data_IF_853645417076
#
_entry.id   IF_853645417076
#
_cell.length_a   1.000
_cell.length_b   1.000
_cell.length_c   1.000
_cell.angle_alpha   90.00
_cell.angle_beta   90.00
_cell.angle_gamma   90.00
#
_symmetry.space_group_name_H-M   'P 1'
#
loop_
_entity.id
_entity.type
_entity.pdbx_description
1 polymer ?
#
# COMPACT_ATOMS: atom_id res chain seq x y z
N UNK A 1 47.27 9.44 -27.27
CA UNK A 1 45.96 10.16 -27.37
C UNK A 1 44.60 9.46 -26.21
N UNK A 2 44.55 10.28 -24.99
CA UNK A 2 43.75 9.61 -23.95
C UNK A 2 42.38 9.75 -24.99
N UNK A 3 41.38 8.88 -24.89
CA UNK A 3 40.11 9.31 -25.22
C UNK A 3 39.01 9.95 -24.14
N UNK A 4 38.92 10.83 -23.85
CA UNK A 4 38.22 11.39 -22.51
C UNK A 4 37.20 10.60 -23.14
N UNK A 5 36.18 10.22 -21.76
CA UNK A 5 35.09 9.43 -22.06
C UNK A 5 34.08 10.89 -22.60
N UNK A 6 33.21 10.51 -23.45
CA UNK A 6 32.03 11.75 -23.86
C UNK A 6 31.42 11.47 -22.69
N UNK A 7 31.09 12.57 -22.54
CA UNK A 7 30.13 12.99 -21.14
C UNK A 7 28.50 12.34 -21.18
N UNK A 8 28.09 11.48 -21.04
CA UNK A 8 26.93 10.99 -20.60
C UNK A 8 25.69 11.27 -21.18
N UNK A 9 25.70 12.93 -21.09
CA UNK A 9 24.42 13.44 -21.75
C UNK A 9 24.38 13.40 -23.24
N UNK A 10 25.10 12.86 -24.10
CA UNK A 10 24.71 12.70 -25.62
C UNK A 10 23.88 11.52 -26.21
N UNK A 11 24.19 10.85 -25.40
CA UNK A 11 23.71 9.31 -25.55
C UNK A 11 22.40 8.97 -25.63
N UNK A 12 21.99 8.43 -27.10
CA UNK A 12 20.33 8.40 -27.29
C UNK A 12 19.57 7.84 -26.13
N UNK A 13 18.69 8.33 -25.75
CA UNK A 13 17.12 7.99 -24.91
C UNK A 13 16.03 6.76 -25.41
N UNK A 14 16.67 5.52 -24.71
CA UNK A 14 15.81 4.59 -25.69
C UNK A 14 14.87 3.69 -24.43
N UNK A 15 13.37 3.86 -24.55
CA UNK A 15 12.83 3.18 -23.55
C UNK A 15 12.71 1.75 -24.01
N UNK A 16 12.94 0.85 -23.11
CA UNK A 16 12.83 -0.17 -23.00
C UNK A 16 12.28 -1.28 -21.78
N UNK A 17 12.00 -2.63 -22.07
CA UNK A 17 11.81 -3.38 -21.03
C UNK A 17 13.20 -4.08 -20.62
N UNK A 18 13.18 -4.58 -19.80
CA UNK A 18 14.49 -5.29 -18.62
C UNK A 18 14.43 -6.55 -19.45
N UNK A 19 15.49 -6.69 -20.20
CA UNK A 19 16.21 -8.17 -20.43
C UNK A 19 16.43 -9.20 -19.18
N UNK A 20 16.64 -10.67 -18.93
CA UNK A 20 16.98 -11.28 -17.98
C UNK A 20 18.27 -10.90 -17.69
N UNK A 21 19.40 -11.19 -18.90
CA UNK A 21 20.79 -10.26 -18.12
C UNK A 21 20.82 -9.06 -17.60
N UNK A 22 20.00 -8.14 -17.93
CA UNK A 22 19.90 -6.99 -17.55
C UNK A 22 19.53 -6.29 -16.28
N UNK A 23 18.76 -7.52 -15.47
CA UNK A 23 17.93 -7.24 -14.42
C UNK A 23 18.93 -6.90 -13.10
N UNK A 24 20.24 -7.03 -12.69
CA UNK A 24 20.99 -7.02 -12.07
C UNK A 24 21.13 -5.32 -12.26
N UNK A 25 21.72 -5.00 -13.60
CA UNK A 25 21.80 -4.02 -13.45
C UNK A 25 21.15 -2.99 -13.89
N UNK A 26 19.66 -3.22 -13.79
CA UNK A 26 18.78 -2.69 -13.74
C UNK A 26 18.33 -2.45 -11.89
N UNK A 27 18.48 -2.65 -10.99
CA UNK A 27 18.12 -3.25 -9.95
C UNK A 27 18.88 -2.27 -9.27
N UNK A 28 20.46 -2.18 -9.72
CA UNK A 28 21.64 -1.11 -9.35
C UNK A 28 20.93 0.17 -9.68
N UNK A 29 20.30 0.49 -11.09
CA UNK A 29 19.96 1.52 -11.10
C UNK A 29 18.63 2.16 -10.01
N UNK A 30 17.98 1.28 -9.96
CA UNK A 30 16.30 1.80 -8.70
C UNK A 30 17.22 1.72 -7.50
N UNK A 31 18.02 0.75 -6.95
CA UNK A 31 18.74 1.47 -5.35
C UNK A 31 19.49 2.81 -5.62
N UNK A 32 19.88 3.07 -6.49
CA UNK A 32 20.97 4.01 -6.96
C UNK A 32 19.86 5.37 -6.80
N UNK A 33 18.59 5.53 -7.12
CA UNK A 33 17.60 6.16 -7.59
C UNK A 33 16.99 6.84 -6.35
N UNK A 34 17.71 5.74 -5.60
CA UNK A 34 16.67 5.60 -3.94
C UNK A 34 17.91 6.10 -3.12
N UNK A 35 18.96 6.45 -3.18
CA UNK A 35 19.87 7.03 -2.47
C UNK A 35 20.35 5.58 -1.62
N UNK A 36 20.04 4.49 -1.73
CA UNK A 36 20.15 3.32 -0.97
C UNK A 36 21.56 2.18 -1.72
N UNK A 37 22.17 1.62 -0.94
CA UNK A 37 23.29 0.31 -1.58
C UNK A 37 22.71 -0.77 -1.92
N UNK A 38 23.25 -1.22 -2.96
CA UNK A 38 22.45 -2.63 -3.74
C UNK A 38 23.26 -3.44 -2.68
N UNK A 39 21.72 -4.61 -2.59
CA UNK A 39 22.22 -5.62 -2.18
C UNK A 39 21.54 -6.64 -2.55
N UNK A 40 22.30 -7.72 -3.67
CA UNK A 40 21.46 -8.83 -4.29
C UNK A 40 20.46 -9.39 -3.81
N UNK A 41 21.01 -10.44 -2.54
CA UNK A 41 19.64 -11.36 -2.04
C UNK A 41 18.55 -10.60 -1.12
N UNK A 42 18.08 -9.03 -1.12
CA UNK A 42 16.96 -8.51 -1.22
C UNK A 42 16.10 -8.84 -2.31
N UNK A 43 16.75 -8.46 -3.74
CA UNK A 43 16.24 -8.33 -4.99
C UNK A 43 16.10 -9.97 -5.19
N UNK A 44 16.94 -11.08 -4.86
CA UNK A 44 16.69 -12.34 -5.14
C UNK A 44 15.31 -12.68 -4.06
N UNK A 45 15.04 -12.42 -2.77
CA UNK A 45 13.80 -12.66 -2.60
C UNK A 45 12.53 -11.94 -2.87
N UNK A 46 12.77 -10.11 -3.54
CA UNK A 46 11.51 -9.60 -3.81
C UNK A 46 11.62 -10.26 -5.65
N UNK A 47 12.04 -10.52 -6.23
CA UNK A 47 11.87 -10.78 -7.56
C UNK A 47 10.39 -11.72 -7.88
N UNK A 48 10.67 -12.79 -7.14
CA UNK A 48 9.48 -13.54 -7.19
C UNK A 48 8.10 -13.26 -6.93
N UNK A 49 7.96 -12.11 -6.16
CA UNK A 49 6.90 -11.54 -5.58
C UNK A 49 6.46 -10.33 -7.28
N UNK A 50 7.42 -9.96 -8.13
CA UNK A 50 7.08 -8.93 -9.23
C UNK A 50 6.98 -9.86 -10.20
N UNK A 51 6.55 -8.96 -11.40
CA UNK A 51 6.38 -9.70 -13.12
C UNK A 51 7.66 -9.21 -14.09
N UNK A 52 8.62 -9.72 -14.01
CA UNK A 52 10.39 -8.81 -14.96
C UNK A 52 9.64 -8.09 -16.05
N UNK A 53 8.12 -9.06 -17.30
CA UNK A 53 8.36 -8.63 -18.19
C UNK A 53 7.43 -7.09 -18.19
N UNK A 54 6.99 -6.89 -16.68
CA UNK A 54 6.92 -5.08 -16.78
C UNK A 54 7.78 -4.34 -16.17
N UNK A 55 9.00 -4.46 -16.21
CA UNK A 55 10.03 -3.48 -15.89
C UNK A 55 10.42 -3.42 -16.83
N UNK A 56 10.60 -1.75 -17.25
CA UNK A 56 10.86 -1.17 -18.07
C UNK A 56 11.75 0.09 -17.18
N UNK A 57 12.41 0.98 -18.40
CA UNK A 57 13.19 2.19 -18.43
C UNK A 57 13.32 2.84 -19.60
N UNK A 58 14.56 4.06 -19.44
CA UNK A 58 14.91 4.60 -20.47
C UNK A 58 16.76 3.80 -20.24
N UNK A 59 16.86 3.89 -20.78
CA UNK A 59 18.86 3.78 -21.44
C UNK A 59 19.55 4.68 -22.05
N UNK A 60 20.65 5.64 -21.30
CA UNK A 60 21.24 5.67 -21.89
C UNK A 60 22.77 5.26 -22.65
N UNK A 61 22.88 4.46 -23.75
CA UNK A 61 24.17 3.81 -23.68
C UNK A 61 24.35 2.68 -23.06
N UNK A 62 24.40 1.34 -22.76
CA UNK A 62 24.62 0.63 -21.50
C UNK A 62 23.80 1.03 -20.36
N UNK A 63 23.76 2.10 -19.48
CA UNK A 63 23.14 2.73 -18.65
C UNK A 63 21.54 2.58 -18.25
N UNK A 64 21.20 2.15 -17.48
CA UNK A 64 19.52 2.90 -16.92
C UNK A 64 19.93 4.10 -16.37
N UNK A 65 18.72 4.86 -16.83
CA UNK A 65 18.99 6.23 -16.20
C UNK A 65 17.50 6.53 -15.90
N UNK A 66 16.31 5.53 -16.19
CA UNK A 66 15.09 5.42 -15.56
C UNK A 66 14.86 4.08 -15.24
N UNK A 67 13.82 4.15 -13.70
CA UNK A 67 13.17 2.87 -13.56
C UNK A 67 11.85 2.97 -13.47
N UNK A 68 10.97 2.11 -13.53
CA UNK A 68 9.49 1.70 -13.16
C UNK A 68 9.03 -0.21 -13.15
N UNK A 69 8.66 -0.32 -12.23
CA UNK A 69 8.11 -1.68 -11.97
C UNK A 69 6.68 -1.51 -11.90
N UNK A 70 5.99 -2.65 -12.34
CA UNK A 70 4.41 -2.64 -12.08
C UNK A 70 4.15 -4.48 -11.54
N UNK A 71 3.17 -4.62 -10.84
CA UNK A 71 2.83 -5.62 -10.62
C UNK A 71 1.15 -6.59 -11.07
N UNK A 72 0.78 -7.14 -11.48
CA UNK A 72 -0.57 -7.33 -11.37
C UNK A 72 -1.34 -7.99 -10.33
N UNK A 73 -2.06 -7.85 -9.61
CA UNK A 73 -2.73 -7.83 -8.73
C UNK A 73 -4.19 -7.38 -8.42
N UNK A 74 -5.06 -8.00 -7.03
CA UNK A 74 -6.33 -7.90 -6.94
C UNK A 74 -6.11 -7.29 -5.61
N UNK A 75 -7.13 -6.60 -5.94
CA UNK A 75 -7.16 -5.38 -4.82
C UNK A 75 -9.13 -5.35 -4.23
N UNK A 76 -9.69 -5.72 -2.98
CA UNK A 76 -10.82 -5.69 -2.47
C UNK A 76 -10.90 -4.19 -2.49
N UNK A 77 -12.61 -4.07 -3.03
CA UNK A 77 -13.24 -3.17 -3.20
C UNK A 77 -14.88 -3.42 -2.59
N UNK A 78 -15.77 -1.96 -2.31
CA UNK A 78 -17.17 -2.61 -1.64
C UNK A 78 -17.84 -3.57 -2.65
N UNK A 79 -17.95 -4.75 -2.15
CA UNK A 79 -18.78 -5.40 -2.67
C UNK A 79 -18.21 -6.80 -3.76
N UNK A 80 -16.71 -6.68 -3.97
CA UNK A 80 -15.82 -7.51 -4.96
C UNK A 80 -14.51 -7.09 -4.51
N UNK A 81 -14.05 -7.32 -5.94
CA UNK A 81 -12.58 -7.15 -6.22
C UNK A 81 -12.29 -6.37 -7.52
N UNK A 82 -11.29 -5.60 -7.18
CA UNK A 82 -10.78 -5.32 -8.94
C UNK A 82 -9.20 -5.62 -9.19
N UNK A 83 -8.99 -5.47 -10.25
CA UNK A 83 -7.42 -6.22 -11.27
C UNK A 83 -6.77 -4.79 -10.65
N UNK A 84 -5.67 -4.96 -10.04
CA UNK A 84 -4.87 -3.56 -9.93
C UNK A 84 -3.48 -3.49 -10.48
N UNK A 85 -2.87 -2.59 -11.45
CA UNK A 85 -1.40 -2.56 -11.69
C UNK A 85 -0.48 -2.12 -9.99
N UNK A 86 -0.02 -2.84 -9.55
CA UNK A 86 0.83 -2.33 -8.18
C UNK A 86 1.98 -1.47 -8.73
N UNK A 87 1.94 -0.02 -8.64
CA UNK A 87 3.50 0.31 -9.50
C UNK A 87 4.27 0.71 -8.36
N UNK A 88 5.68 0.34 -8.63
CA UNK A 88 6.34 0.63 -7.74
C UNK A 88 8.02 1.10 -8.53
N UNK A 89 8.90 1.03 -7.43
CA UNK A 89 10.00 1.36 -7.79
C UNK A 89 10.43 2.43 -9.19
N UNK A 90 10.21 3.74 -9.30
CA UNK A 90 9.84 4.75 -10.11
C UNK A 90 10.94 5.62 -9.62
N UNK A 91 11.60 5.84 -10.83
CA UNK A 91 13.12 6.78 -10.31
C UNK A 91 13.62 7.26 -12.04
N UNK A 92 14.32 8.56 -10.99
CA UNK A 92 14.85 9.08 -12.94
C UNK A 92 15.89 9.55 -12.01
N UNK A 93 17.50 9.04 -12.78
CA UNK A 93 18.66 9.32 -11.78
C UNK A 93 19.07 11.10 -12.22
N UNK A 94 19.29 11.67 -11.24
CA UNK A 94 19.60 12.64 -10.73
C UNK A 94 19.87 13.92 -12.13
N UNK A 95 20.98 13.46 -13.11
CA UNK A 95 21.37 14.02 -13.90
C UNK A 95 20.34 14.31 -15.67
N UNK A 96 19.41 13.38 -15.31
CA UNK A 96 18.28 13.23 -16.16
C UNK A 96 16.87 13.99 -15.92
N UNK A 97 17.18 14.11 -14.56
CA UNK A 97 15.78 14.98 -14.23
C UNK A 97 15.45 15.90 -15.38
N UNK A 98 14.38 16.36 -15.18
CA UNK A 98 13.44 17.85 -15.77
C UNK A 98 13.59 17.53 -17.59
N UNK A 99 14.03 16.38 -17.78
CA UNK A 99 13.95 16.13 -19.16
C UNK A 99 12.52 15.35 -19.80
N UNK A 100 11.61 15.73 -18.54
CA UNK A 100 10.37 14.81 -19.42
C UNK A 100 10.23 13.21 -19.32
N UNK A 101 11.67 12.66 -18.73
CA UNK A 101 11.36 11.20 -18.81
C UNK A 101 10.27 10.66 -18.43
N UNK A 102 9.80 10.97 -16.90
CA UNK A 102 9.01 10.44 -16.04
C UNK A 102 7.50 10.57 -16.82
N UNK A 103 7.15 11.67 -17.45
CA UNK A 103 6.06 11.96 -18.19
C UNK A 103 6.36 10.47 -19.33
N UNK A 104 7.27 10.58 -20.10
CA UNK A 104 7.13 9.13 -20.80
C UNK A 104 7.06 7.86 -20.75
N UNK A 105 7.50 7.88 -19.14
CA UNK A 105 7.83 6.18 -18.87
C UNK A 105 6.05 5.88 -18.28
N UNK A 106 5.20 7.28 -17.62
CA UNK A 106 4.07 7.16 -16.95
C UNK A 106 2.84 7.18 -18.15
N UNK A 107 3.59 7.63 -19.14
CA UNK A 107 2.65 7.60 -20.12
C UNK A 107 2.48 6.22 -21.09
N UNK A 108 3.61 5.72 -20.90
CA UNK A 108 3.70 3.96 -21.73
C UNK A 108 3.71 3.19 -20.48
N UNK A 109 3.76 3.22 -19.49
CA UNK A 109 3.02 2.59 -18.25
C UNK A 109 1.53 2.19 -18.56
N UNK A 110 0.81 3.19 -18.05
CA UNK A 110 -0.52 3.56 -18.11
C UNK A 110 -1.08 3.48 -19.14
N UNK A 111 -0.80 3.26 -20.50
CA UNK A 111 -1.01 3.05 -21.74
C UNK A 111 -0.83 1.38 -21.91
N UNK A 112 0.06 0.99 -21.57
CA UNK A 112 0.47 -0.53 -21.31
C UNK A 112 -0.47 -1.85 -20.43
N UNK A 113 -0.59 -1.34 -19.47
CA UNK A 113 -1.18 -2.19 -18.55
C UNK A 113 -2.77 -2.40 -18.93
N UNK A 114 -2.97 -3.81 -18.41
CA UNK A 114 -3.84 -4.20 -19.05
C UNK A 114 -5.61 -3.94 -17.45
N UNK A 115 -5.09 -3.63 -16.29
CA UNK A 115 -5.66 -3.40 -15.50
C UNK A 115 -6.33 -2.12 -15.40
N UNK A 116 -7.61 -1.93 -14.94
CA UNK A 116 -8.24 -0.47 -14.91
C UNK A 116 -8.02 0.27 -13.90
N UNK A 117 -7.40 0.17 -12.66
CA UNK A 117 -6.66 0.62 -11.79
C UNK A 117 -5.28 0.86 -11.76
N UNK A 118 -4.54 1.78 -11.92
CA UNK A 118 -2.75 1.64 -10.81
C UNK A 118 -3.28 2.14 -9.86
N UNK A 119 -2.12 1.69 -8.84
CA UNK A 119 -2.12 1.92 -7.75
C UNK A 119 -0.53 1.60 -7.04
N UNK A 120 -0.05 3.09 -6.13
CA UNK A 120 1.16 3.30 -5.71
C UNK A 120 1.11 4.12 -4.17
N UNK A 121 2.36 3.96 -3.60
CA UNK A 121 2.79 4.71 -2.52
C UNK A 121 3.83 5.59 -3.03
N UNK A 122 3.04 7.25 -2.48
CA UNK A 122 4.23 8.04 -3.28
C UNK A 122 4.62 8.19 -2.33
N UNK A 123 6.40 8.13 -2.86
CA UNK A 123 7.45 8.94 -1.75
C UNK A 123 7.50 10.37 -1.59
N UNK A 124 6.62 10.99 -2.38
CA UNK A 124 6.90 12.86 -2.80
C UNK A 124 4.86 13.20 -3.61
N UNK A 125 4.75 12.90 -2.88
CA UNK A 125 2.79 13.15 -3.39
C UNK A 125 2.75 14.34 -4.12
N UNK A 126 3.78 15.53 -4.37
CA UNK A 126 3.52 16.15 -5.43
C UNK A 126 3.73 16.01 -6.81
N UNK A 127 4.17 14.29 -6.94
CA UNK A 127 4.65 14.60 -8.08
C UNK A 127 3.44 13.31 -9.02
N UNK A 128 2.97 12.56 -8.37
CA UNK A 128 1.48 11.67 -8.94
C UNK A 128 0.45 12.58 -9.42
N UNK A 129 0.02 13.60 -8.85
CA UNK A 129 -1.23 14.58 -9.22
C UNK A 129 -1.34 14.46 -11.01
N UNK A 130 0.16 15.70 -11.18
CA UNK A 130 -0.16 15.44 -12.51
C UNK A 130 -0.41 14.60 -13.87
N UNK A 131 -0.28 13.15 -13.26
CA UNK A 131 -1.02 11.80 -14.11
C UNK A 131 -2.00 11.57 -13.71
N UNK A 132 -2.63 11.87 -12.86
CA UNK A 132 -4.38 11.98 -12.31
C UNK A 132 -4.22 11.08 -11.46
N UNK A 133 -3.51 10.56 -10.74
CA UNK A 133 -3.23 9.90 -9.46
C UNK A 133 -3.55 10.76 -8.15
N UNK A 134 -4.96 10.19 -7.31
CA UNK A 134 -5.34 10.49 -5.98
C UNK A 134 -5.26 9.76 -4.81
N UNK A 135 -4.86 10.85 -3.79
CA UNK A 135 -4.84 9.76 -3.08
C UNK A 135 -6.04 8.80 -2.30
N UNK A 136 -5.93 7.80 -2.50
CA UNK A 136 -7.18 7.37 -2.13
C UNK A 136 -7.55 6.34 -0.99
N UNK A 137 -6.29 6.40 0.05
CA UNK A 137 -6.07 5.99 1.32
C UNK A 137 -5.90 6.51 2.24
N UNK A 138 -5.84 7.22 3.28
CA UNK A 138 -5.20 7.35 4.47
C UNK A 138 -4.84 6.40 5.06
N UNK A 139 -3.73 6.48 6.29
CA UNK A 139 -3.24 5.79 7.35
C UNK A 139 -3.37 6.55 8.45
N UNK A 140 -2.56 6.13 9.87
CA UNK A 140 -2.89 6.49 10.75
C UNK A 140 -1.38 6.41 11.28
N UNK A 141 0.00 7.10 11.60
CA UNK A 141 1.01 6.56 12.39
C UNK A 141 0.26 6.39 13.98
N UNK A 142 0.41 5.57 14.53
CA UNK A 142 -0.46 5.76 15.92
C UNK A 142 1.35 5.39 17.06
N UNK A 143 1.36 6.41 18.23
CA UNK A 143 2.40 5.66 18.87
C UNK A 143 1.55 6.00 20.44
N UNK A 144 2.00 5.51 21.62
CA UNK A 144 1.75 5.46 23.27
C UNK A 144 2.90 4.81 23.95
N UNK A 145 2.75 5.25 24.88
CA UNK A 145 3.47 4.52 26.24
C UNK A 145 2.13 3.47 26.88
N UNK A 146 2.85 2.00 26.95
CA UNK A 146 1.99 1.27 27.48
C UNK A 146 1.55 1.08 29.15
N UNK A 147 1.56 1.68 29.86
CA UNK A 147 1.39 2.30 31.40
C UNK A 147 0.16 3.39 31.14
N UNK A 148 -0.32 3.60 29.95
CA UNK A 148 -1.08 5.21 29.68
C UNK A 148 -2.13 4.01 29.10
N UNK A 149 -1.95 3.13 28.90
CA UNK A 149 -3.06 2.55 27.21
C UNK A 149 -4.17 1.52 28.58
N UNK A 150 -4.10 1.97 29.56
CA UNK A 150 -4.90 0.55 30.44
C UNK A 150 -6.25 0.64 29.47
N UNK A 151 -7.27 -0.53 29.32
CA UNK A 151 -8.35 -1.21 28.52
C UNK A 151 -9.62 -0.27 29.70
N UNK A 152 -10.53 0.36 29.20
CA UNK A 152 -11.78 0.25 29.68
C UNK A 152 -12.18 -0.70 30.61
N UNK A 153 -13.01 -0.88 31.64
CA UNK A 153 -13.38 -1.95 32.60
C UNK A 153 -14.05 -2.93 31.75
N UNK A 154 -15.17 -2.26 31.03
CA UNK A 154 -16.11 -3.60 30.20
C UNK A 154 -15.85 -3.82 28.70
N UNK A 155 -14.44 -3.99 28.46
CA UNK A 155 -13.22 -4.64 27.05
C UNK A 155 -13.63 -5.81 27.48
N UNK A 156 -14.74 -6.97 27.10
CA UNK A 156 -13.95 -7.71 26.92
C UNK A 156 -13.10 -8.73 25.78
N UNK A 157 -12.37 -9.36 26.65
CA UNK A 157 -10.91 -10.34 25.74
C UNK A 157 -11.56 -11.65 25.83
N UNK A 158 -12.50 -12.01 26.17
CA UNK A 158 -13.34 -13.39 25.75
C UNK A 158 -12.27 -14.88 26.66
N UNK A 159 -12.45 -15.75 25.90
CA UNK A 159 -11.90 -16.78 27.23
C UNK A 159 -10.24 -17.38 26.29
N UNK A 160 -10.39 -17.22 25.08
CA UNK A 160 -9.10 -17.49 24.56
C UNK A 160 -7.91 -17.10 24.95
N UNK A 161 -6.73 -16.94 23.95
CA UNK A 161 -5.40 -17.49 24.73
C UNK A 161 -4.85 -16.28 23.57
N UNK A 162 -3.43 -16.06 23.67
CA UNK A 162 -2.89 -15.39 22.84
C UNK A 162 -1.40 -16.06 23.12
N UNK A 163 -0.96 -16.34 21.80
CA UNK A 163 0.17 -17.17 21.74
C UNK A 163 1.70 -16.62 21.18
N UNK A 164 2.58 -16.68 21.37
CA UNK A 164 3.67 -16.04 20.29
C UNK A 164 4.32 -17.57 19.63
N UNK A 165 4.12 -17.37 18.40
CA UNK A 165 4.50 -18.12 17.49
C UNK A 165 5.70 -18.38 16.65
N UNK A 166 6.43 -19.46 16.26
CA UNK A 166 7.59 -19.56 14.99
C UNK A 166 6.71 -18.91 13.92
N UNK A 167 7.76 -18.07 13.01
CA UNK A 167 7.71 -18.21 11.67
C UNK A 167 7.13 -19.29 10.71
N UNK A 168 7.27 -20.20 11.24
CA UNK A 168 6.69 -21.50 9.66
C UNK A 168 5.33 -21.98 10.27
N UNK A 169 5.00 -21.34 11.69
CA UNK A 169 3.32 -21.68 11.92
C UNK A 169 2.63 -20.91 11.64
N UNK A 170 3.02 -19.03 11.63
CA UNK A 170 2.61 -18.18 10.87
C UNK A 170 2.30 -18.36 9.30
N UNK A 171 3.68 -18.92 8.89
CA UNK A 171 3.04 -19.26 7.73
C UNK A 171 2.33 -19.94 6.78
N UNK A 172 2.15 -21.40 7.69
CA UNK A 172 0.73 -22.05 7.59
C UNK A 172 -0.61 -20.95 8.20
N UNK A 173 -1.13 -20.56 9.22
CA UNK A 173 -2.11 -20.18 9.57
C UNK A 173 -2.17 -19.04 9.29
N UNK A 174 -1.64 -17.93 9.41
CA UNK A 174 -1.93 -16.19 8.77
C UNK A 174 -2.40 -15.72 7.71
N UNK A 175 -2.43 -16.78 5.89
CA UNK A 175 -2.39 -16.17 5.10
C UNK A 175 -4.09 -16.68 5.11
N UNK A 176 -4.60 -18.12 5.52
CA UNK A 176 -5.78 -18.27 5.70
C UNK A 176 -6.97 -16.97 6.61
N UNK A 177 -6.75 -16.72 7.64
CA UNK A 177 -7.07 -15.62 8.39
C UNK A 177 -6.96 -14.42 7.98
N UNK A 178 -6.01 -14.25 7.66
CA UNK A 178 -6.01 -12.73 6.92
C UNK A 178 -7.09 -12.64 5.80
N UNK A 179 -7.02 -13.76 4.77
CA UNK A 179 -7.47 -13.62 3.84
C UNK A 179 -9.26 -13.91 4.45
N UNK A 180 -9.70 -13.89 5.03
CA UNK A 180 -11.18 -14.08 5.72
C UNK A 180 -11.17 -12.75 6.71
N UNK A 181 -10.22 -12.53 7.23
CA UNK A 181 -10.81 -11.05 7.76
C UNK A 181 -10.31 -9.82 7.00
N UNK A 182 -9.79 -9.79 5.92
CA UNK A 182 -9.58 -8.25 5.09
C UNK A 182 -10.67 -8.87 3.74
N UNK A 183 -11.03 -9.84 3.39
CA UNK A 183 -12.23 -10.09 2.09
C UNK A 183 -13.18 -9.16 1.93
N UNK A 184 -13.50 -8.40 2.96
CA UNK A 184 -14.34 -6.95 2.60
C UNK A 184 -14.12 -5.96 3.46
N UNK A 185 -12.93 -5.60 3.13
CA UNK A 185 -12.10 -4.58 3.88
C UNK A 185 -11.40 -4.08 2.65
N UNK A 186 -12.14 -2.67 1.85
CA UNK A 186 -11.70 -2.12 0.83
C UNK A 186 -9.87 -1.23 1.28
N UNK A 187 -9.60 -1.66 -0.31
CA UNK A 187 -7.93 -1.06 -0.57
C UNK A 187 -6.94 -2.27 0.20
N UNK A 188 -7.55 -3.52 0.77
CA UNK A 188 -6.77 -4.70 0.76
C UNK A 188 -6.32 -5.35 -0.21
N UNK A 189 -4.98 -6.01 -0.58
CA UNK A 189 -4.30 -6.53 -1.93
C UNK A 189 -4.78 -7.88 -1.72
N UNK A 190 -4.82 -8.85 -2.02
CA UNK A 190 -4.55 -10.51 -2.05
C UNK A 190 -2.66 -10.42 -2.21
N UNK A 191 -2.33 -11.71 -1.24
CA UNK A 191 -0.92 -11.76 -1.13
C UNK A 191 -1.08 -13.20 -1.65
N UNK A 192 -0.51 -13.59 -3.10
CA UNK A 192 0.28 -14.74 -3.42
C UNK A 192 0.84 -15.56 -2.52
N UNK A 193 1.56 -16.66 -3.10
CA UNK A 193 2.43 -17.60 -1.92
C UNK A 193 4.11 -16.59 -2.29
N UNK A 194 4.19 -16.07 -3.59
CA UNK A 194 5.31 -15.62 -3.75
C UNK A 194 5.49 -14.22 -2.96
N UNK A 195 4.44 -13.40 -2.88
CA UNK A 195 4.02 -12.30 -2.29
C UNK A 195 4.21 -12.31 -0.71
N UNK A 196 3.52 -13.39 -0.24
CA UNK A 196 3.83 -13.48 1.01
C UNK A 196 5.57 -13.94 1.69
N UNK A 197 6.14 -14.49 0.49
CA UNK A 197 7.53 -14.64 0.83
C UNK A 197 8.07 -13.66 0.91
N UNK A 198 8.05 -12.80 0.03
CA UNK A 198 8.75 -11.43 -0.09
C UNK A 198 8.37 -10.59 1.53
N UNK A 199 6.90 -10.35 1.96
CA UNK A 199 6.89 -9.81 3.03
C UNK A 199 7.25 -10.45 4.52
N UNK A 200 7.19 -11.53 4.78
CA UNK A 200 8.11 -12.04 5.43
C UNK A 200 9.39 -11.78 5.16
N UNK A 201 10.12 -11.97 4.60
CA UNK A 201 11.40 -11.57 4.20
C UNK A 201 12.03 -10.24 5.05
N UNK A 202 12.80 -10.91 6.02
CA UNK A 202 13.40 -10.20 7.17
C UNK A 202 15.15 -9.95 7.44
N UNK A 203 15.59 -9.70 6.15
CA UNK A 203 17.35 -8.89 5.82
C UNK A 203 17.20 -7.90 7.12
N UNK A 204 18.65 -8.49 8.58
CA UNK A 204 19.11 -7.56 9.63
C UNK A 204 18.46 -5.93 9.17
N UNK A 205 19.24 -5.39 8.30
CA UNK A 205 19.70 -4.11 7.85
C UNK A 205 17.78 -3.30 7.50
N UNK A 206 17.00 -3.93 7.30
CA UNK A 206 15.75 -3.53 7.39
C UNK A 206 15.14 -3.56 8.15
N UNK A 207 15.45 -3.93 9.65
CA UNK A 207 15.29 -3.69 10.56
C UNK A 207 15.18 -2.42 11.19
N UNK A 208 16.05 -1.73 10.77
CA UNK A 208 16.09 -0.10 11.78
C UNK A 208 16.87 -0.37 13.25
N UNK A 209 17.53 -1.42 13.32
CA UNK A 209 17.97 -1.58 15.04
C UNK A 209 16.89 -2.84 16.01
N UNK A 210 16.01 -3.10 14.83
CA UNK A 210 14.77 -3.48 15.75
C UNK A 210 15.36 -5.09 15.91
N UNK A 211 14.52 -5.41 16.56
CA UNK A 211 14.49 -7.13 16.69
C UNK A 211 14.25 -8.03 15.26
N UNK A 212 14.43 -9.44 14.70
CA UNK A 212 13.76 -10.37 14.22
C UNK A 212 12.28 -9.69 14.19
N UNK A 213 11.49 -10.05 12.93
CA UNK A 213 9.57 -9.71 13.13
C UNK A 213 9.62 -11.35 14.28
N UNK A 214 8.51 -10.53 15.01
CA UNK A 214 7.56 -11.85 16.00
C UNK A 214 6.59 -11.94 15.38
N UNK A 215 5.93 -13.16 16.03
CA UNK A 215 4.22 -13.83 15.14
C UNK A 215 3.63 -13.80 16.09
N UNK A 216 2.17 -13.57 16.58
CA UNK A 216 1.51 -13.93 17.78
C UNK A 216 -0.14 -14.38 17.10
N UNK A 217 -0.55 -14.96 17.60
CA UNK A 217 -1.58 -15.89 17.21
C UNK A 217 -2.78 -15.72 18.55
N UNK A 218 -4.52 -15.23 18.29
CA UNK A 218 -5.17 -15.66 19.60
C UNK A 218 -5.71 -16.98 18.82
N UNK A 219 -5.76 -17.72 19.90
CA UNK A 219 -6.89 -18.70 19.54
C UNK A 219 -7.91 -18.92 20.51
N UNK A 220 -9.35 -18.86 19.90
CA UNK A 220 -10.53 -19.50 20.15
C UNK A 220 -10.47 -20.16 21.66
N UNK A 221 -11.65 -20.13 22.62
CA UNK A 221 -11.49 -21.46 23.80
C UNK A 221 -11.16 -22.87 23.48
N UNK A 222 -12.06 -23.15 21.86
CA UNK A 222 -11.72 -24.38 21.04
C UNK A 222 -10.55 -24.36 20.34
N UNK A 223 -9.86 -23.42 20.41
CA UNK A 223 -8.74 -23.75 20.04
C UNK A 223 -8.01 -23.16 18.76
N UNK A 224 -9.28 -22.56 18.14
CA UNK A 224 -9.50 -22.26 16.58
C UNK A 224 -8.59 -21.00 16.42
N UNK A 225 -7.46 -20.74 15.73
CA UNK A 225 -7.08 -19.41 15.35
C UNK A 225 -7.97 -18.10 14.72
N UNK A 226 -7.91 -17.33 15.58
CA UNK A 226 -9.47 -16.02 14.92
C UNK A 226 -8.24 -14.81 14.91
N UNK A 227 -7.74 -14.46 15.31
CA UNK A 227 -6.48 -13.38 15.37
C UNK A 227 -5.01 -13.52 14.59
N UNK A 228 -4.23 -12.50 14.27
CA UNK A 228 -3.14 -12.55 14.62
C UNK A 228 -2.47 -11.00 14.62
N UNK A 229 -1.07 -11.30 14.86
CA UNK A 229 0.08 -9.93 14.96
C UNK A 229 1.03 -10.36 14.43
N UNK A 230 1.60 -8.94 13.70
CA UNK A 230 3.12 -9.55 13.19
C UNK A 230 3.95 -8.15 13.99
N UNK A 231 4.94 -8.34 14.60
CA UNK A 231 5.34 -7.42 15.43
C UNK A 231 7.25 -7.80 15.51
N UNK A 232 7.83 -6.24 15.98
CA UNK A 232 9.07 -6.18 16.67
C UNK A 232 9.53 -5.66 17.70
N UNK A 233 10.34 -5.55 18.45
CA UNK A 233 11.00 -5.09 19.26
C UNK A 233 12.12 -4.25 18.90
N UNK A 234 12.04 -2.58 19.53
CA UNK A 234 13.10 -1.89 19.74
C UNK A 234 13.66 -1.18 20.90
N UNK A 235 14.82 -1.54 21.02
CA UNK A 235 15.45 -1.20 22.27
C UNK A 235 15.70 0.90 22.54
N UNK A 236 14.82 1.33 23.31
CA UNK A 236 14.32 2.90 23.52
C UNK A 236 16.24 2.90 24.15
N UNK A 237 16.72 4.45 23.07
CA UNK A 237 17.95 4.90 23.63
C UNK A 237 18.27 5.70 24.69
N UNK A 238 16.91 6.38 25.38
CA UNK A 238 16.77 7.10 26.32
C UNK A 238 17.19 6.91 27.63
N UNK A 239 17.93 7.63 28.42
CA UNK A 239 18.01 7.41 29.34
C UNK A 239 17.90 7.49 30.67
N UNK A 240 16.05 8.13 30.62
CA UNK A 240 15.21 8.06 31.18
C UNK A 240 14.31 7.22 30.96
N UNK A 241 14.09 6.71 29.95
CA UNK A 241 12.90 5.66 29.51
C UNK A 241 13.89 4.05 29.21
N UNK A 242 14.47 2.98 30.31
CA UNK A 242 14.93 2.22 29.78
C UNK A 242 13.88 1.07 29.64
N UNK A 243 13.67 1.25 28.24
CA UNK A 243 12.45 0.04 28.20
C UNK A 243 12.35 -0.36 26.34
N UNK A 244 11.74 -1.19 25.98
CA UNK A 244 11.43 -1.25 25.07
C UNK A 244 10.38 -0.62 23.99
N UNK A 245 10.07 -0.37 22.49
CA UNK A 245 9.04 -0.43 22.07
C UNK A 245 8.61 -1.52 21.15
N UNK A 246 7.50 -1.84 21.60
CA UNK A 246 6.87 -2.78 20.60
C UNK A 246 6.21 -2.13 19.51
N UNK A 247 6.91 -2.33 18.04
CA UNK A 247 6.19 -1.82 16.76
C UNK A 247 5.49 -2.85 15.96
N UNK A 248 3.94 -2.43 16.06
CA UNK A 248 3.34 -3.45 15.38
C UNK A 248 2.92 -3.11 14.34
N UNK A 249 3.28 -3.97 13.34
CA UNK A 249 3.32 -4.11 12.00
C UNK A 249 1.76 -4.54 10.85
N UNK A 250 1.65 -5.57 11.80
CA UNK A 250 0.16 -6.17 11.22
C UNK A 250 -0.56 -6.34 12.90
N UNK A 251 -1.74 -6.24 12.90
CA UNK A 251 -2.47 -6.89 14.01
C UNK A 251 -4.26 -6.84 12.58
N UNK A 252 -5.08 -8.44 13.09
CA UNK A 252 -6.00 -8.12 12.84
C UNK A 252 -6.63 -9.37 13.32
N UNK A 253 -8.13 -9.51 13.15
CA UNK A 253 -8.81 -10.98 14.16
C UNK A 253 -10.48 -10.98 13.41
N UNK A 254 -10.97 -11.77 13.10
CA UNK A 254 -11.82 -12.22 13.02
C UNK A 254 -13.31 -11.84 14.00
N UNK A 255 -12.80 -11.06 15.04
CA UNK A 255 -14.04 -10.67 15.97
C UNK A 255 -13.02 -9.56 17.30
N UNK A 256 -13.81 -8.43 17.49
CA UNK A 256 -13.71 -7.66 18.16
C UNK A 256 -12.71 -8.22 19.77
N UNK A 257 -12.87 -9.66 20.41
CA UNK A 257 -12.36 -9.81 21.38
C UNK A 257 -11.31 -10.67 21.15
N UNK A 258 -10.73 -11.41 20.33
CA UNK A 258 -9.44 -11.82 19.83
C UNK A 258 -8.55 -10.59 19.21
N UNK A 259 -9.46 -9.53 18.88
CA UNK A 259 -8.65 -8.02 18.37
C UNK A 259 -8.09 -7.26 19.96
N UNK A 260 -8.96 -7.17 20.55
CA UNK A 260 -8.59 -6.26 22.08
C UNK A 260 -7.45 -7.36 22.51
N UNK A 261 -7.74 -8.65 22.75
CA UNK A 261 -6.73 -9.67 23.27
C UNK A 261 -5.22 -9.79 22.91
N UNK A 262 -5.58 -9.73 21.82
CA UNK A 262 -3.90 -9.54 21.03
C UNK A 262 -3.17 -7.97 20.92
N UNK A 263 -4.53 -6.58 21.27
CA UNK A 263 -3.56 -5.49 21.54
C UNK A 263 -3.26 -5.83 23.22
N UNK A 264 -4.02 -6.24 23.84
CA UNK A 264 -3.55 -6.57 25.55
C UNK A 264 -2.29 -7.15 25.65
N UNK A 265 -2.15 -8.38 25.20
CA UNK A 265 -0.93 -9.01 25.56
C UNK A 265 -0.06 -8.50 24.44
N UNK A 266 0.38 -7.39 23.31
CA UNK A 266 1.33 -6.42 22.92
C UNK A 266 2.03 -5.39 24.05
N UNK A 267 0.70 -5.22 24.50
CA UNK A 267 0.78 -3.98 25.80
C UNK A 267 1.38 -4.44 27.05
N UNK A 268 1.08 -5.65 27.37
CA UNK A 268 1.58 -6.02 28.63
C UNK A 268 2.90 -6.94 28.10
N UNK A 269 3.47 -7.14 26.82
CA UNK A 269 5.13 -7.61 26.63
C UNK A 269 5.46 -6.92 28.01
N UNK A 270 6.55 -7.57 28.76
CA UNK A 270 7.66 -7.49 29.74
C UNK A 270 8.87 -6.52 29.14
N UNK A 271 9.26 -5.89 29.97
CA UNK A 271 10.09 -4.41 29.41
C UNK A 271 10.16 -3.70 28.44
N UNK A 272 8.61 -2.99 27.54
CA UNK A 272 8.04 -2.54 26.96
C UNK A 272 7.66 -1.40 27.38
N UNK A 273 7.44 -0.27 27.41
CA UNK A 273 7.20 0.73 27.58
C UNK A 273 6.59 2.15 26.46
N UNK A 274 6.52 1.40 25.51
CA UNK A 274 6.20 2.05 24.10
C UNK A 274 5.57 1.44 23.14
N UNK A 275 4.44 2.13 22.33
CA UNK A 275 4.02 1.15 21.47
C UNK A 275 4.07 2.11 19.73
N UNK A 276 3.95 1.33 18.70
CA UNK A 276 3.54 1.91 17.82
C UNK A 276 3.47 1.01 16.75
N UNK A 277 2.64 1.95 15.74
CA UNK A 277 1.66 1.61 15.00
C UNK A 277 2.09 2.42 13.50
N UNK A 278 2.79 2.10 12.45
CA UNK A 278 3.25 2.73 11.82
C UNK A 278 1.64 3.52 10.30
N UNK A 279 1.48 2.20 10.14
CA UNK A 279 0.48 1.89 8.97
C UNK A 279 -0.65 1.29 9.88
N UNK A 280 -1.82 2.00 10.85
CA UNK A 280 -2.53 1.59 11.11
C UNK A 280 -3.76 2.15 10.31
N UNK A 281 -5.09 1.45 10.14
CA UNK A 281 -6.22 1.87 9.57
C UNK A 281 -6.55 3.43 9.89
N UNK A 282 -7.56 4.28 9.39
CA UNK A 282 -7.65 5.08 9.92
C UNK A 282 -8.57 4.94 10.63
N UNK A 283 -10.39 3.83 11.10
CA UNK A 283 -10.79 3.50 11.77
C UNK A 283 -9.85 2.47 12.68
N UNK A 284 -8.79 2.48 13.36
CA UNK A 284 -8.05 1.45 14.65
C UNK A 284 -8.92 1.70 15.52
N UNK A 285 -9.39 0.39 15.92
CA UNK A 285 -10.05 0.68 16.93
C UNK A 285 -9.29 0.92 18.66
N UNK A 286 -8.00 0.50 18.57
CA UNK A 286 -7.19 0.70 20.12
C UNK A 286 -7.90 1.98 20.49
N UNK A 287 -7.66 3.18 20.20
CA UNK A 287 -8.46 4.09 20.83
C UNK A 287 -9.88 4.36 21.44
N UNK A 288 -10.74 2.99 21.15
CA UNK A 288 -11.83 2.78 21.87
C UNK A 288 -11.53 1.94 22.72
N UNK A 289 -10.40 1.24 22.59
CA UNK A 289 -10.20 0.32 24.23
C UNK A 289 -9.57 1.12 24.82
N UNK A 290 -9.19 2.10 25.23
CA UNK A 290 -8.26 2.41 26.60
C UNK A 290 -9.10 3.46 27.04
N UNK A 291 -8.69 3.55 28.58
CA UNK A 291 -9.87 4.40 29.11
C UNK A 291 -9.36 5.79 29.10
N UNK A 292 -7.73 6.33 28.67
CA UNK A 292 -7.49 7.44 28.10
C UNK A 292 -6.88 7.68 26.70
N UNK A 293 -7.52 7.99 26.22
CA UNK A 293 -7.70 7.99 24.12
C UNK A 293 -6.52 9.16 24.34
N UNK A 294 -6.26 10.16 24.71
CA UNK A 294 -5.51 11.14 24.67
C UNK A 294 -3.89 10.04 25.22
N UNK A 295 -3.75 8.92 25.52
CA UNK A 295 -2.41 8.15 25.60
C UNK A 295 -2.41 7.88 24.19
N UNK A 296 -3.49 7.41 23.14
CA UNK A 296 -3.14 7.19 22.01
C UNK A 296 -2.82 8.04 21.08
N UNK A 297 -1.45 8.45 20.77
CA UNK A 297 -0.87 9.83 20.01
C UNK A 297 -1.41 9.11 18.45
N UNK A 298 -1.77 9.97 17.73
CA UNK A 298 -2.46 9.72 15.86
C UNK A 298 -1.69 10.68 15.25
N UNK A 299 -1.35 10.58 14.25
CA UNK A 299 -0.87 11.04 13.16
C UNK A 299 -1.44 10.66 11.54
N UNK A 300 -2.47 11.28 10.73
CA UNK A 300 -2.88 11.28 9.52
C UNK A 300 -2.14 11.40 8.69
N UNK A 301 -1.65 10.62 7.75
CA UNK A 301 -0.97 10.44 6.37
C UNK A 301 -1.47 10.02 5.11
N UNK A 302 -0.94 10.35 4.14
CA UNK A 302 -1.58 9.47 3.18
C UNK A 302 -1.08 8.25 2.88
N UNK A 303 -2.20 7.10 2.12
CA UNK A 303 -2.07 6.03 1.88
C UNK A 303 -1.56 5.60 0.39
N UNK A 304 -2.53 4.87 0.03
CA UNK A 304 -2.37 4.29 -1.38
C UNK A 304 -2.90 5.35 -2.13
N UNK A 305 -2.08 6.03 -3.66
CA UNK A 305 -2.83 6.82 -4.89
C UNK A 305 -3.21 5.78 -5.53
N UNK A 306 -4.43 6.04 -6.09
CA UNK A 306 -4.75 5.20 -7.21
C UNK A 306 -4.85 6.22 -8.55
N UNK A 307 -4.79 5.65 -9.98
CA UNK A 307 -5.15 6.26 -10.71
C UNK A 307 -6.25 5.21 -11.23
N UNK A 308 -7.16 5.73 -11.81
CA UNK A 308 -8.77 5.22 -12.80
C UNK A 308 -8.15 5.12 -14.15
N UNK A 309 -7.63 3.85 -14.63
CA UNK A 309 -7.31 3.90 -16.18
C UNK A 309 -8.78 3.95 -17.20
N UNK A 310 -9.64 2.88 -16.59
CA UNK A 310 -10.84 2.31 -17.14
C UNK A 310 -11.94 2.69 -16.44
N UNK A 311 -12.60 4.00 -16.26
CA UNK A 311 -13.59 4.25 -15.68
C UNK A 311 -14.64 3.26 -15.79
N UNK A 312 -15.28 2.54 -17.00
CA UNK A 312 -16.56 1.74 -16.62
C UNK A 312 -16.01 0.69 -15.72
N UNK A 313 -14.88 0.11 -15.94
CA UNK A 313 -14.83 -0.83 -15.63
C UNK A 313 -14.31 -1.34 -14.14
N UNK A 314 -13.52 0.24 -13.72
CA UNK A 314 -13.36 0.59 -12.19
C UNK A 314 -14.41 0.56 -11.29
N UNK A 315 -15.68 1.24 -12.10
CA UNK A 315 -17.27 1.50 -11.30
C UNK A 315 -17.84 0.16 -11.35
N UNK A 316 -17.66 -0.90 -12.15
CA UNK A 316 -18.60 -1.82 -12.43
C UNK A 316 -17.74 -2.92 -11.20
N UNK A 317 -16.85 -2.88 -11.34
CA UNK A 317 -15.65 -4.16 -10.24
C UNK A 317 -16.27 -3.90 -8.91
N UNK A 318 -17.80 -2.75 -8.74
CA UNK A 318 -17.76 -2.69 -7.36
C UNK A 318 -18.96 -2.54 -6.94
N UNK A 319 -20.33 -2.71 -5.74
CA UNK A 319 -21.12 -2.22 -5.31
C UNK A 319 -21.44 -0.95 -4.54
N UNK A 320 -22.66 -0.53 -4.28
CA UNK A 320 -22.89 0.70 -4.17
C UNK A 320 -24.40 0.86 -2.96
N UNK A 321 -24.02 1.47 -1.97
CA UNK A 321 -24.93 0.92 -0.96
C UNK A 321 -26.64 1.71 -1.13
N UNK A 322 -26.66 2.46 -1.69
CA UNK A 322 -27.86 2.93 -2.64
C UNK A 322 -28.39 2.70 -3.79
N UNK A 323 -29.35 2.91 -4.59
CA UNK A 323 -29.57 2.75 -5.64
C UNK A 323 -29.40 4.28 -5.93
N UNK A 324 -28.68 4.52 -7.49
CA UNK A 324 -28.18 5.58 -7.81
C UNK A 324 -28.13 5.34 -9.49
N UNK A 325 -29.07 6.73 -10.42
CA UNK A 325 -28.30 6.28 -11.76
C UNK A 325 -28.32 7.92 -12.12
N UNK A 326 -26.66 8.28 -12.15
CA UNK A 326 -26.30 9.78 -12.45
C UNK A 326 -25.63 9.58 -13.64
N UNK A 327 -25.23 10.88 -14.00
CA UNK A 327 -24.21 11.22 -15.16
C UNK A 327 -22.84 11.74 -14.71
N UNK A 328 -21.63 11.17 -14.45
CA UNK A 328 -20.78 11.61 -14.49
C UNK A 328 -19.40 12.12 -16.13
N UNK A 329 -19.05 13.30 -15.54
CA UNK A 329 -18.14 13.71 -16.09
C UNK A 329 -16.42 13.88 -15.93
N UNK A 330 -15.51 12.85 -16.68
CA UNK A 330 -14.35 13.06 -16.05
C UNK A 330 -13.63 13.09 -16.82
N UNK A 331 -12.93 14.66 -16.45
CA UNK A 331 -11.79 15.11 -17.12
C UNK A 331 -10.51 14.31 -16.81
N UNK A 332 -9.66 14.40 -18.00
CA UNK A 332 -8.38 13.66 -18.01
C UNK A 332 -7.14 13.87 -19.04
N UNK A 333 -6.75 15.09 -18.69
CA UNK A 333 -5.49 16.03 -19.36
C UNK A 333 -4.69 14.96 -19.80
N UNK A 334 -3.88 13.74 -18.83
CA UNK A 334 -2.92 13.17 -18.65
C UNK A 334 -3.24 11.87 -20.17
N UNK A 335 -4.45 11.14 -19.82
CA UNK A 335 -4.98 10.35 -20.75
C UNK A 335 -6.45 10.70 -20.73
N UNK A 336 -6.46 11.26 -22.24
CA UNK A 336 -7.44 11.99 -22.84
C UNK A 336 -9.04 10.68 -22.95
N UNK A 337 -8.38 9.67 -23.77
CA UNK A 337 -9.13 7.96 -24.17
C UNK A 337 -9.82 7.92 -22.74
N UNK A 338 -9.25 8.17 -21.30
CA UNK A 338 -9.71 7.70 -19.98
C UNK A 338 -10.84 8.16 -19.84
N UNK A 339 -10.94 9.87 -20.43
CA UNK A 339 -11.95 10.63 -20.01
C UNK A 339 -13.22 10.76 -20.53
N UNK A 340 -14.17 11.18 -20.40
CA UNK A 340 -15.42 11.48 -20.96
C UNK A 340 -16.48 11.40 -19.87
N UNK A 341 -17.69 10.90 -20.42
CA UNK A 341 -18.95 10.95 -19.86
C UNK A 341 -19.87 9.58 -19.62
N UNK A 342 -19.91 9.39 -18.29
CA UNK A 342 -20.14 8.04 -18.17
C UNK A 342 -21.89 7.98 -17.41
N UNK A 343 -22.77 7.07 -17.77
CA UNK A 343 -24.13 6.89 -17.14
C UNK A 343 -23.52 5.79 -15.95
N UNK A 344 -23.68 6.38 -14.47
CA UNK A 344 -23.75 5.58 -13.73
C UNK A 344 -25.15 4.77 -13.12
N UNK A 345 -25.57 3.42 -13.49
CA UNK A 345 -26.61 2.67 -12.79
C UNK A 345 -26.35 1.73 -11.86
N UNK A 346 -26.55 1.53 -10.88
CA UNK A 346 -25.71 0.82 -9.30
C UNK A 346 -26.70 0.91 -8.15
N UNK A 347 -26.33 -0.17 -7.41
CA UNK A 347 -27.15 -0.63 -6.23
C UNK A 347 -26.34 -1.46 -5.47
N UNK A 348 -26.90 -2.20 -4.57
CA UNK A 348 -26.45 -3.63 -3.83
C UNK A 348 -25.74 -4.27 -4.45
N UNK A 349 -26.62 -4.82 -5.28
CA UNK A 349 -26.85 -5.25 -6.74
C UNK A 349 -25.31 -5.23 -7.81
N UNK A 350 -24.72 -4.69 -7.75
CA UNK A 350 -23.55 -4.04 -8.71
C UNK A 350 -23.98 -3.16 -9.23
N UNK A 351 -22.63 -2.25 -10.59
CA UNK A 351 -23.38 -1.45 -11.41
C UNK A 351 -22.97 -1.51 -12.79
N UNK A 352 -23.94 -1.07 -13.23
CA UNK A 352 -23.60 -0.78 -15.09
C UNK A 352 -23.33 0.71 -15.56
N UNK A 353 -21.90 0.77 -16.19
CA UNK A 353 -21.16 2.10 -16.64
C UNK A 353 -21.01 2.05 -17.81
N UNK A 354 -21.75 3.27 -18.54
CA UNK A 354 -21.53 3.17 -20.14
C UNK A 354 -21.59 4.29 -20.47
N UNK A 355 -20.87 4.99 -21.55
CA UNK A 355 -20.26 6.02 -22.06
C UNK A 355 -21.48 6.69 -22.58
N UNK A 356 -21.62 8.17 -22.74
CA UNK A 356 -23.03 8.65 -22.72
C UNK A 356 -23.17 10.27 -23.49
N UNK A 357 -23.66 10.63 -23.74
CA UNK A 357 -23.67 12.06 -24.34
C UNK A 357 -24.70 12.95 -23.50
N UNK A 358 -24.98 12.55 -22.13
CA UNK A 358 -26.14 13.16 -21.61
C UNK A 358 -25.21 14.42 -20.62
N UNK A 359 -26.03 15.26 -20.05
CA UNK A 359 -25.97 16.39 -19.29
C UNK A 359 -25.06 15.64 -18.25
N UNK A 360 -24.11 15.99 -17.62
CA UNK A 360 -23.10 15.25 -16.09
C UNK A 360 -24.58 15.98 -15.48
N UNK A 361 -24.29 15.07 -14.32
CA UNK A 361 -24.61 15.79 -12.76
C UNK A 361 -23.47 16.18 -12.27
N UNK A 362 -22.53 15.74 -11.85
CA UNK A 362 -21.21 15.81 -11.73
C UNK A 362 -20.32 15.22 -12.19
N UNK A 363 -19.13 16.66 -12.39
CA UNK A 363 -17.67 16.80 -13.07
C UNK A 363 -16.73 16.78 -11.98
N UNK A 364 -15.75 16.05 -12.57
CA UNK A 364 -14.80 15.64 -11.68
C UNK A 364 -13.59 15.30 -12.52
N UNK A 365 -12.07 15.94 -12.22
CA UNK A 365 -11.18 15.29 -13.05
C UNK A 365 -10.71 14.38 -12.96
N UNK A 366 -9.80 13.70 -13.27
CA UNK A 366 -9.26 12.20 -12.87
C UNK A 366 -8.70 11.56 -12.01
N UNK A 367 -8.21 12.95 -11.41
CA UNK A 367 -7.20 12.65 -9.81
C UNK A 367 -8.69 12.72 -8.76
N UNK A 368 -9.82 13.87 -9.08
CA UNK A 368 -10.39 13.68 -7.78
C UNK A 368 -11.63 12.62 -7.75
N UNK A 369 -11.54 11.79 -9.13
CA UNK A 369 -12.29 10.30 -9.11
C UNK A 369 -11.65 9.35 -8.30
N UNK A 370 -9.90 9.41 -8.87
CA UNK A 370 -9.19 8.28 -8.29
C UNK A 370 -9.39 8.72 -6.54
N UNK A 371 -8.99 10.01 -6.27
CA UNK A 371 -9.07 9.95 -4.67
C UNK A 371 -10.15 9.87 -4.10
N UNK A 372 -11.52 9.65 -4.60
CA UNK A 372 -12.83 9.06 -4.24
C UNK A 372 -13.16 7.70 -4.22
N UNK A 373 -12.42 6.74 -5.43
CA UNK A 373 -12.44 5.66 -5.36
C UNK A 373 -12.35 4.62 -4.58
N UNK A 374 -11.58 4.84 -3.42
CA UNK A 374 -11.42 4.00 -1.86
C UNK A 374 -11.65 4.71 -1.03
N UNK A 375 -12.53 5.79 -1.09
CA UNK A 375 -13.15 6.34 0.45
C UNK A 375 -12.15 7.33 0.86
N UNK A 376 -11.16 7.64 0.66
CA UNK A 376 -10.33 8.16 1.12
C UNK A 376 -10.27 9.77 1.43
N UNK A 377 -11.14 10.11 0.18
CA UNK A 377 -11.62 11.64 0.06
C UNK A 377 -13.03 11.85 -0.33
N UNK A 378 -14.06 12.21 0.44
CA UNK A 378 -15.38 12.08 -0.02
C UNK A 378 -15.48 13.35 -1.00
N UNK A 379 -16.71 13.15 -2.11
CA UNK A 379 -16.47 14.08 -3.04
C UNK A 379 -17.26 15.52 -2.54
N UNK A 380 -17.46 15.54 -1.74
CA UNK A 380 -18.23 16.46 -0.98
C UNK A 380 -17.17 17.86 -0.61
N UNK A 381 -15.92 16.76 -0.23
CA UNK A 381 -14.58 17.59 0.58
C UNK A 381 -13.90 18.39 -0.82
N UNK A 382 -14.12 17.83 -2.27
CA UNK A 382 -13.74 18.46 -3.60
C UNK A 382 -14.78 19.38 -3.53
N UNK A 383 -15.92 19.60 -3.24
CA UNK A 383 -16.91 20.73 -3.75
C UNK A 383 -16.92 22.12 -2.54
N UNK A 384 -16.01 21.98 -1.99
CA UNK A 384 -16.22 23.23 -0.71
C UNK A 384 -14.71 23.94 -0.98
N UNK A 385 -13.65 23.11 -1.60
CA UNK A 385 -12.13 23.56 -1.80
C UNK A 385 -12.30 24.01 -3.04
#
# INVERSE_FOLDING_TARGET
MSQHPTPPHHAELTLRTVAPDEIESFERAVTLGFHSDYHGDEWESDRKAYQEERWFGFRSGDRWVTSTLSSARKMVVPGGTVDIAAVTAVTVAPAFRRRGLLTRMMQHQLTTVTEPVALLFASESVIYGRFGYGAATHQLRLTGRTRELDFLPEVDLGDGSVDEISLDQYKLLAPQLRASVLSERPAHLERDEAWWDSVLADPERWRDGASSRRFALHFAADGTPDGFAAFRTKRQSSIVDRGQEVRVEEIDATNPRAYAALWRWLLDLDLVRAVSRPNAPVDEPLRQLVADQRGVKTELTDGAYARIIDVPAALQARSYADDLDLVIEVADKFLPDSGGRFRIQAGTDGATVTRTDHTPDLALTARQLAAGYLGGTPFSAFARA
#
